data_IF_881525987000
#
_entry.id   IF_881525987000
#
_cell.length_a   1.000
_cell.length_b   1.000
_cell.length_c   1.000
_cell.angle_alpha   90.00
_cell.angle_beta   90.00
_cell.angle_gamma   90.00
#
_symmetry.space_group_name_H-M   'P 1'
#
loop_
_entity.id
_entity.type
_entity.pdbx_description
1 polymer ?
#
# COMPACT_ATOMS: atom_id res chain seq x y z
N UNK A 1 -26.19 -16.64 8.61
CA UNK A 1 -26.02 -16.95 10.17
C UNK A 1 -24.45 -17.18 9.43
N UNK A 2 -23.17 -16.34 9.65
CA UNK A 2 -22.29 -16.71 9.03
C UNK A 2 -21.62 -15.97 10.76
N UNK A 3 -21.34 -16.73 11.33
CA UNK A 3 -20.47 -16.86 12.41
C UNK A 3 -18.81 -16.16 12.00
N UNK A 4 -18.93 -15.20 13.17
CA UNK A 4 -17.77 -13.96 12.67
C UNK A 4 -16.27 -14.82 13.80
N UNK A 5 -15.24 -15.82 13.79
CA UNK A 5 -14.55 -15.87 14.53
C UNK A 5 -13.80 -15.25 13.98
N UNK A 6 -13.03 -14.29 15.09
CA UNK A 6 -11.79 -12.98 14.94
C UNK A 6 -10.47 -13.94 14.78
N UNK A 7 -10.40 -13.71 13.65
CA UNK A 7 -8.76 -14.27 12.88
C UNK A 7 -8.51 -15.37 11.74
N UNK A 8 -9.47 -15.93 11.57
CA UNK A 8 -9.59 -16.83 10.10
C UNK A 8 -9.94 -16.01 9.20
N UNK A 9 -10.41 -14.26 8.88
CA UNK A 9 -10.52 -13.99 7.91
C UNK A 9 -9.04 -13.63 7.13
N UNK A 10 -8.38 -12.68 8.31
CA UNK A 10 -6.70 -11.75 7.98
C UNK A 10 -5.79 -13.16 7.47
N UNK A 11 -6.10 -14.32 8.15
CA UNK A 11 -5.59 -15.36 7.17
C UNK A 11 -6.01 -15.98 5.59
N UNK A 12 -6.80 -15.67 5.79
CA UNK A 12 -7.43 -16.03 3.86
C UNK A 12 -7.01 -15.06 2.91
N UNK A 13 -7.36 -13.45 2.94
CA UNK A 13 -7.04 -12.65 2.38
C UNK A 13 -5.57 -12.65 1.81
N UNK A 14 -4.51 -12.82 3.35
CA UNK A 14 -3.56 -12.63 2.71
C UNK A 14 -3.06 -13.83 1.65
N UNK A 15 -3.91 -15.33 1.62
CA UNK A 15 -3.28 -16.37 0.64
C UNK A 15 -3.75 -15.65 -0.82
N UNK A 16 -5.44 -15.45 -0.95
CA UNK A 16 -5.85 -15.10 -2.23
C UNK A 16 -4.98 -13.64 -2.82
N UNK A 17 -4.30 -13.22 -2.24
CA UNK A 17 -3.30 -11.91 -2.44
C UNK A 17 -1.96 -12.37 -3.03
N UNK A 18 -1.55 -13.73 -3.58
CA UNK A 18 -0.34 -14.02 -3.34
C UNK A 18 -0.57 -14.11 -4.89
N UNK A 19 1.00 -13.85 -5.64
CA UNK A 19 1.35 -15.00 -6.97
C UNK A 19 1.22 -16.06 -7.14
N UNK A 20 1.32 -17.17 -7.98
CA UNK A 20 0.83 -18.34 -7.80
C UNK A 20 2.32 -19.22 -7.04
N UNK A 21 3.53 -18.55 -6.93
CA UNK A 21 4.83 -19.17 -6.80
C UNK A 21 4.89 -18.63 -5.59
N UNK A 22 4.09 -18.31 -4.72
CA UNK A 22 4.43 -17.53 -3.30
C UNK A 22 3.45 -18.31 -2.24
N UNK A 23 4.47 -19.04 -1.12
CA UNK A 23 3.59 -19.36 0.01
C UNK A 23 3.15 -18.86 0.90
N UNK A 24 2.20 -18.43 1.67
CA UNK A 24 2.14 -17.64 3.22
C UNK A 24 3.41 -17.70 4.01
N UNK A 25 4.05 -18.92 3.99
CA UNK A 25 4.94 -19.74 5.02
C UNK A 25 6.42 -18.39 4.66
N UNK A 26 6.57 -17.92 3.32
CA UNK A 26 7.96 -17.20 2.83
C UNK A 26 7.66 -15.60 3.09
N UNK A 27 6.87 -15.64 3.46
CA UNK A 27 6.21 -13.76 3.87
C UNK A 27 5.76 -13.59 5.08
N UNK A 28 7.03 -13.67 6.14
CA UNK A 28 7.03 -13.02 7.67
C UNK A 28 7.14 -12.00 7.56
N UNK A 29 5.69 -11.56 8.54
CA UNK A 29 5.71 -9.66 8.60
C UNK A 29 6.73 -9.14 8.85
N UNK A 30 7.02 -7.89 7.84
CA UNK A 30 7.88 -6.84 8.49
C UNK A 30 8.05 -6.58 9.52
N UNK A 31 9.10 -6.58 10.18
CA UNK A 31 9.90 -6.22 12.08
C UNK A 31 10.24 -5.02 12.13
N UNK A 32 10.56 -4.47 11.34
CA UNK A 32 10.80 -3.63 11.12
C UNK A 32 10.37 -2.03 10.70
N UNK A 33 10.16 -1.00 11.30
CA UNK A 33 9.54 0.17 10.88
C UNK A 33 9.78 1.33 11.42
N UNK A 34 8.52 2.17 11.73
CA UNK A 34 8.46 3.62 12.22
C UNK A 34 7.05 4.12 11.80
N UNK A 35 7.01 4.80 12.88
CA UNK A 35 5.14 5.86 12.96
C UNK A 35 5.29 7.09 13.51
N UNK A 36 4.87 7.77 12.24
CA UNK A 36 4.45 9.34 12.33
C UNK A 36 3.48 9.89 12.82
N UNK A 37 3.29 10.73 13.49
CA UNK A 37 2.58 11.66 14.45
C UNK A 37 2.73 12.86 14.33
N UNK A 38 1.78 13.73 13.60
CA UNK A 38 1.89 15.10 13.52
C UNK A 38 2.01 15.91 14.89
N UNK A 39 2.80 16.71 14.38
CA UNK A 39 2.74 17.85 16.43
C UNK A 39 1.91 18.41 16.59
N UNK A 40 0.85 18.44 15.62
CA UNK A 40 -0.67 19.15 15.47
C UNK A 40 -1.39 18.63 14.39
N UNK A 41 -2.97 18.37 14.66
CA UNK A 41 -3.57 18.06 13.51
C UNK A 41 -4.30 17.01 13.30
N UNK A 42 -3.39 16.24 13.55
CA UNK A 42 -4.04 14.94 13.70
C UNK A 42 -3.97 13.93 12.84
N UNK A 43 -2.71 14.33 12.07
CA UNK A 43 -2.34 13.70 10.53
C UNK A 43 -1.56 12.34 11.26
N UNK A 44 -1.25 11.67 10.09
CA UNK A 44 -0.13 10.43 10.78
C UNK A 44 0.17 9.66 10.00
N UNK A 45 1.72 8.95 9.78
CA UNK A 45 2.02 8.25 8.73
C UNK A 45 2.66 7.02 9.24
N UNK A 46 2.82 5.72 8.68
CA UNK A 46 3.36 4.68 9.21
C UNK A 46 3.96 3.76 8.16
N UNK A 47 4.94 3.26 8.60
CA UNK A 47 5.41 2.15 7.11
C UNK A 47 6.77 1.49 7.52
N UNK A 48 7.19 0.13 6.83
CA UNK A 48 8.32 -0.63 7.04
C UNK A 48 9.47 0.09 6.41
N UNK A 49 10.83 -0.70 7.03
CA UNK A 49 12.16 -0.52 6.43
C UNK A 49 12.32 -1.56 6.08
N UNK A 50 12.94 -1.40 4.88
CA UNK A 50 13.62 -2.90 3.90
C UNK A 50 13.27 -4.01 3.24
N UNK A 51 12.16 -4.59 4.13
CA UNK A 51 11.51 -6.07 3.71
C UNK A 51 10.40 -5.43 2.61
N UNK A 52 10.66 -6.08 1.49
CA UNK A 52 9.31 -5.87 0.87
C UNK A 52 8.54 -6.91 -0.02
N UNK A 53 8.65 -7.91 1.65
CA UNK A 53 8.00 -8.59 1.19
C UNK A 53 6.02 -9.03 0.53
N UNK A 54 5.42 -7.81 2.02
CA UNK A 54 4.40 -7.21 1.90
C UNK A 54 3.85 -6.52 0.84
N UNK A 55 5.02 -5.86 0.01
CA UNK A 55 4.91 -4.83 -0.78
C UNK A 55 4.79 -5.86 -2.82
N UNK A 56 5.83 -6.70 -2.09
CA UNK A 56 5.86 -7.97 -2.98
C UNK A 56 4.39 -8.86 -3.62
N UNK A 57 3.58 -9.34 -2.17
CA UNK A 57 2.53 -9.61 -2.12
C UNK A 57 1.16 -9.16 -2.65
N UNK A 58 1.25 -7.13 -2.53
CA UNK A 58 0.27 -6.72 -2.94
C UNK A 58 0.35 -6.26 -4.08
N UNK A 59 1.77 -5.81 -4.29
CA UNK A 59 1.58 -5.23 -6.05
C UNK A 59 2.53 -5.99 -7.10
N UNK A 60 3.10 -7.26 -6.47
CA UNK A 60 4.27 -7.92 -7.57
C UNK A 60 5.24 -7.42 -7.81
N UNK A 61 6.19 -8.40 -8.05
CA UNK A 61 7.60 -8.08 -8.69
C UNK A 61 7.77 -6.74 -9.61
N UNK A 62 7.02 -6.56 -10.23
CA UNK A 62 7.42 -5.18 -11.38
C UNK A 62 7.21 -3.95 -10.63
N UNK A 63 5.75 -3.72 -10.25
CA UNK A 63 5.76 -2.23 -9.19
C UNK A 63 7.14 -2.46 -8.21
N UNK A 64 7.03 -3.32 -7.39
CA UNK A 64 8.00 -3.29 -6.19
C UNK A 64 9.45 -2.92 -6.85
N UNK A 65 10.27 -3.53 -7.90
CA UNK A 65 11.51 -3.56 -8.44
C UNK A 65 11.34 -1.96 -8.78
N UNK A 66 9.98 -1.75 -9.35
CA UNK A 66 9.83 0.06 -9.83
C UNK A 66 10.22 0.99 -8.74
N UNK A 67 10.21 0.86 -7.54
CA UNK A 67 9.72 1.86 -6.82
C UNK A 67 11.29 1.56 -5.78
N UNK A 68 12.18 0.61 -6.24
CA UNK A 68 12.64 0.42 -5.04
C UNK A 68 14.52 -0.04 -5.59
N UNK A 69 14.57 -0.09 -7.11
CA UNK A 69 15.56 -0.21 -8.43
C UNK A 69 15.50 0.76 -9.64
N UNK A 70 16.47 1.02 -10.04
CA UNK A 70 16.84 1.40 -11.08
C UNK A 70 16.27 3.51 -11.08
N UNK A 71 16.63 3.50 -12.44
CA UNK A 71 16.53 5.39 -12.62
C UNK A 71 15.10 5.86 -11.94
N UNK A 72 14.28 4.99 -11.94
CA UNK A 72 13.37 5.89 -11.14
C UNK A 72 13.29 5.68 -9.80
N UNK A 73 13.65 4.95 -8.93
CA UNK A 73 13.39 4.76 -7.04
C UNK A 73 14.95 5.90 -6.75
N UNK A 74 16.37 5.78 -7.79
CA UNK A 74 17.24 6.96 -8.17
C UNK A 74 16.92 8.05 -7.65
N UNK A 75 16.04 8.63 -8.76
CA UNK A 75 15.47 10.08 -8.95
C UNK A 75 14.66 9.83 -7.58
N UNK A 76 13.63 8.89 -7.59
CA UNK A 76 13.37 9.14 -5.76
C UNK A 76 14.04 9.53 -5.12
N UNK A 77 15.03 8.44 -4.45
CA UNK A 77 16.14 8.91 -3.84
C UNK A 77 16.81 10.19 -4.15
N UNK A 78 17.24 10.57 -4.82
CA UNK A 78 17.77 12.28 -5.13
C UNK A 78 16.94 13.57 -4.89
N UNK A 79 15.38 13.07 -5.35
CA UNK A 79 14.64 14.55 -4.73
C UNK A 79 14.00 14.33 -3.17
N UNK A 80 13.99 12.86 -2.94
CA UNK A 80 13.60 12.89 -1.60
C UNK A 80 14.85 13.20 -0.36
N UNK A 81 16.05 13.38 -0.77
CA UNK A 81 17.60 13.36 -0.11
C UNK A 81 18.12 12.15 0.80
N UNK A 82 17.38 10.89 0.32
CA UNK A 82 17.67 10.01 1.17
C UNK A 82 17.40 8.98 0.40
N UNK A 83 18.48 7.86 0.33
CA UNK A 83 17.77 6.58 -0.40
C UNK A 83 17.26 5.79 0.42
N UNK A 84 17.24 5.64 1.94
CA UNK A 84 16.02 5.17 2.60
C UNK A 84 15.05 5.41 2.08
N UNK A 85 14.81 6.71 2.38
CA UNK A 85 13.57 7.16 1.75
C UNK A 85 12.77 6.67 0.08
N UNK A 86 13.67 6.82 -0.57
CA UNK A 86 13.61 6.23 -2.42
C UNK A 86 13.42 5.44 -2.41
N UNK A 87 14.41 4.17 -1.48
CA UNK A 87 14.19 3.20 -1.90
C UNK A 87 13.67 1.81 -0.86
N UNK A 88 13.67 2.28 0.50
CA UNK A 88 13.82 0.96 1.41
C UNK A 88 12.27 1.62 2.10
N UNK A 89 11.44 2.57 2.34
CA UNK A 89 10.46 2.56 2.62
C UNK A 89 9.12 1.44 1.99
N UNK A 90 8.78 1.09 2.76
CA UNK A 90 7.73 0.08 1.92
C UNK A 90 6.46 -0.42 3.19
N UNK A 91 5.34 -0.49 2.17
CA UNK A 91 4.00 0.23 2.56
C UNK A 91 3.51 0.67 3.58
N UNK A 92 3.85 1.87 3.14
CA UNK A 92 3.60 3.32 3.92
C UNK A 92 1.86 3.37 3.66
N UNK A 93 1.35 4.02 5.28
CA UNK A 93 -0.20 3.91 5.15
C UNK A 93 0.06 5.49 5.84
N UNK A 94 -0.65 6.69 5.15
CA UNK A 94 -0.97 7.87 5.77
C UNK A 94 -2.35 8.64 6.10
N UNK A 95 -2.54 9.10 6.76
CA UNK A 95 -3.92 9.91 6.72
C UNK A 95 -3.70 11.52 7.50
N UNK A 96 -3.88 12.06 6.26
CA UNK A 96 -4.43 13.25 6.31
C UNK A 96 -5.48 13.74 6.95
N UNK A 97 -5.61 14.07 8.15
CA UNK A 97 -6.89 14.39 9.34
C UNK A 97 -7.79 15.30 7.89
N UNK A 98 -9.27 15.68 8.22
CA UNK A 98 -10.02 14.64 8.71
C UNK A 98 -9.85 13.26 8.01
N UNK A 99 -10.41 12.77 6.88
CA UNK A 99 -10.79 11.54 5.92
C UNK A 99 -10.06 11.69 4.51
N UNK A 100 -8.60 12.35 4.89
CA UNK A 100 -7.86 12.11 3.44
C UNK A 100 -7.07 10.96 3.37
N UNK A 101 -7.02 9.71 2.88
CA UNK A 101 -6.05 8.40 3.37
C UNK A 101 -5.66 8.11 1.88
N UNK A 102 -3.74 7.62 2.21
CA UNK A 102 -3.42 7.14 0.89
C UNK A 102 -2.17 6.26 1.29
N UNK A 103 -1.90 4.88 0.32
CA UNK A 103 -0.74 3.72 0.77
C UNK A 103 0.37 4.54 -0.06
N UNK A 104 1.05 5.38 -0.12
CA UNK A 104 2.32 5.09 -1.00
C UNK A 104 3.10 3.95 -0.99
N UNK A 105 3.14 3.64 -2.27
CA UNK A 105 3.96 2.56 -2.92
C UNK A 105 2.91 1.59 -3.64
N UNK A 106 1.89 1.82 -2.54
CA UNK A 106 0.41 0.85 -3.20
C UNK A 106 -0.08 2.17 -4.56
N UNK A 107 -0.55 3.48 -4.15
CA UNK A 107 -1.06 4.15 -4.54
C UNK A 107 -2.03 4.39 -5.18
N UNK A 108 -3.07 3.95 -4.05
CA UNK A 108 -4.63 3.82 -3.88
C UNK A 108 -4.60 5.73 -2.89
N UNK A 109 -5.71 6.21 -2.81
CA UNK A 109 -5.88 7.47 -2.27
C UNK A 109 -7.32 7.42 -2.38
N UNK A 110 -7.63 7.69 -1.34
CA UNK A 110 -9.68 7.65 -0.89
C UNK A 110 -9.83 8.72 0.08
N UNK A 111 -11.22 8.97 -0.36
CA UNK A 111 -11.79 10.15 0.72
C UNK A 111 -12.56 9.38 1.26
N UNK A 112 -12.64 9.42 3.07
CA UNK A 112 -13.97 9.02 3.61
C UNK A 112 -15.18 9.75 3.39
N UNK A 113 -16.32 9.85 3.04
CA UNK A 113 -17.16 10.88 2.88
C UNK A 113 -18.38 10.12 4.17
N UNK A 114 -18.38 11.17 5.36
CA UNK A 114 -19.71 10.58 5.95
C UNK A 114 -20.81 10.85 5.67
N UNK A 115 -21.73 9.65 6.12
CA UNK A 115 -23.36 9.50 6.05
C UNK A 115 -23.72 9.34 7.17
N UNK A 116 -23.44 10.25 8.35
CA UNK A 116 -24.43 9.82 9.47
C UNK A 116 -22.65 9.09 10.15
N UNK A 117 -23.57 8.67 11.09
CA UNK A 117 -22.59 8.14 12.53
C UNK A 117 -22.35 6.72 11.52
N UNK A 118 -23.54 5.96 10.92
CA UNK A 118 -23.17 4.33 11.06
C UNK A 118 -22.74 4.15 9.60
N UNK A 119 -22.46 5.42 9.25
CA UNK A 119 -22.05 4.81 7.02
C UNK A 119 -21.54 5.57 6.64
N UNK A 120 -20.61 5.26 5.58
CA UNK A 120 -19.45 5.67 5.11
C UNK A 120 -19.46 5.42 3.42
N UNK A 121 -19.63 6.60 2.46
CA UNK A 121 -18.77 6.49 1.03
C UNK A 121 -17.38 6.50 1.12
N UNK A 122 -16.79 5.55 0.13
CA UNK A 122 -15.36 5.19 -0.13
C UNK A 122 -14.86 6.35 -1.72
N UNK A 123 -14.67 7.18 -1.86
CA UNK A 123 -14.09 7.48 -3.48
C UNK A 123 -13.16 6.97 -3.56
N UNK A 124 -12.25 6.20 -3.81
CA UNK A 124 -11.08 5.94 -4.11
C UNK A 124 -10.65 5.84 -5.41
N UNK A 125 -9.45 6.21 -5.63
CA UNK A 125 -8.54 6.27 -7.15
C UNK A 125 -7.35 5.64 -7.27
N UNK A 126 -6.64 5.68 -8.41
CA UNK A 126 -4.97 5.34 -8.24
C UNK A 126 -4.29 6.49 -9.12
N UNK A 127 -3.00 6.73 -8.16
CA UNK A 127 -1.88 7.67 -8.56
C UNK A 127 -0.70 6.88 -9.20
N UNK A 128 -0.28 7.26 -10.16
CA UNK A 128 1.05 7.06 -10.90
C UNK A 128 1.80 8.03 -11.16
N UNK A 129 3.10 7.61 -11.37
CA UNK A 129 4.35 8.73 -11.46
C UNK A 129 3.74 9.00 -13.20
N UNK A 130 3.86 10.47 -13.50
CA UNK A 130 3.26 11.05 -15.23
C UNK A 130 4.06 10.13 -15.81
N UNK A 131 5.24 10.17 -15.58
CA UNK A 131 6.51 9.78 -16.57
C UNK A 131 6.99 8.43 -15.96
N UNK A 132 5.99 7.72 -15.61
CA UNK A 132 5.89 5.81 -15.42
C UNK A 132 6.10 5.71 -17.01
N UNK A 133 6.64 4.68 -17.03
CA UNK A 133 6.70 3.90 -18.46
C UNK A 133 4.75 2.90 -18.63
N UNK A 134 4.27 3.04 -19.36
CA UNK A 134 2.76 2.61 -19.91
C UNK A 134 2.44 1.31 -19.45
N UNK A 135 3.85 0.46 -19.06
CA UNK A 135 3.06 -0.93 -18.62
C UNK A 135 3.09 -1.10 -17.46
N UNK A 136 4.18 0.24 -16.66
CA UNK A 136 3.73 0.16 -15.06
C UNK A 136 2.93 0.89 -14.86
N UNK A 137 2.42 1.78 -15.29
CA UNK A 137 0.93 2.99 -15.48
C UNK A 137 0.37 1.53 -14.85
N UNK A 138 -0.07 0.55 -16.41
CA UNK A 138 -0.84 -0.37 -16.24
C UNK A 138 -1.29 -1.76 -15.28
N UNK A 139 0.46 -1.91 -14.73
CA UNK A 139 0.48 -2.42 -13.14
C UNK A 139 0.12 -1.84 -12.52
N UNK A 140 0.07 -0.64 -12.13
CA UNK A 140 -0.06 -0.58 -10.81
C UNK A 140 -2.11 -0.25 -10.89
N UNK A 141 -2.74 0.28 -12.38
CA UNK A 141 -3.85 0.00 -12.31
C UNK A 141 -4.47 -1.58 -11.97
N UNK A 142 -3.72 -2.39 -12.42
CA UNK A 142 -3.99 -4.19 -12.28
C UNK A 142 -4.48 -4.53 -10.82
N UNK A 143 -2.77 -4.22 -10.34
CA UNK A 143 -2.45 -4.33 -8.44
C UNK A 143 -3.44 -3.93 -7.58
N UNK A 144 -4.01 -2.15 -7.66
CA UNK A 144 -4.57 -1.32 -6.73
C UNK A 144 -6.00 -1.74 -7.10
N UNK A 145 -6.64 -2.20 -8.24
CA UNK A 145 -8.28 -2.53 -8.14
C UNK A 145 -8.15 -4.17 -7.74
N UNK A 146 -7.11 -5.23 -7.96
CA UNK A 146 -6.88 -6.38 -7.04
C UNK A 146 -6.80 -6.76 -5.67
N UNK A 147 -6.08 -5.50 -4.87
CA UNK A 147 -6.07 -5.28 -3.76
C UNK A 147 -7.12 -4.49 -2.70
N UNK A 148 -6.68 -3.39 -3.42
CA UNK A 148 -7.86 -1.97 -2.23
C UNK A 148 -8.69 -1.18 -3.53
N UNK A 149 -9.63 -2.18 -3.25
CA UNK A 149 -10.63 -1.66 -4.30
C UNK A 149 -12.02 -2.33 -3.48
N UNK A 150 -13.50 -2.15 -4.18
CA UNK A 150 -14.69 -2.74 -3.47
C UNK A 150 -14.23 -4.12 -3.36
N UNK A 151 -13.59 -4.77 -4.22
CA UNK A 151 -14.00 -6.30 -4.50
C UNK A 151 -12.31 -6.75 -4.63
N UNK A 152 -11.61 -5.93 -4.09
CA UNK A 152 -10.51 -6.33 -3.80
C UNK A 152 -9.62 -6.99 -2.61
N UNK A 153 -9.36 -8.15 -2.66
CA UNK A 153 -8.82 -8.77 -2.09
C UNK A 153 -8.35 -8.55 -0.31
N UNK A 154 -7.82 -6.98 -0.16
CA UNK A 154 -7.34 -7.01 1.40
C UNK A 154 -8.31 -5.29 2.02
N UNK A 155 -9.46 -5.06 0.89
CA UNK A 155 -9.91 -3.82 1.60
C UNK A 155 -11.20 -4.10 2.40
#
# INVERSE_FOLDING_TARGET
LVLYLPGLSTFIWNIAGLPEDLELADLAPPKFGKQYRASWGGHGSGFYIGDPNMMLAMMGPKVTSYLTEGPAAEKAAERLGSIERGTKIMLEHMTVFPTCSFLPGVNTIRTWHPRGPNEVEVWAFTVVDADAPDDIKEEFRRQTLRTFSAGGVFE
#
